data_IF_990525297474
#
_entry.id   IF_990525297474
#
_cell.length_a   1.000
_cell.length_b   1.000
_cell.length_c   1.000
_cell.angle_alpha   90.00
_cell.angle_beta   90.00
_cell.angle_gamma   90.00
#
_symmetry.space_group_name_H-M   'P 1'
#
loop_
_entity.id
_entity.type
_entity.pdbx_description
1 polymer ?
#
# COMPACT_ATOMS: atom_id res chain seq x y z
N UNK A 1 -20.20 1.52 -17.22
CA UNK A 1 -19.01 0.34 -16.92
C UNK A 1 -19.03 0.40 -15.44
N UNK A 2 -19.50 -1.26 -14.90
CA UNK A 2 -19.56 -1.61 -13.56
C UNK A 2 -17.75 -1.61 -13.23
N UNK A 3 -17.56 -0.92 -11.75
CA UNK A 3 -16.16 -1.69 -11.19
C UNK A 3 -15.65 -2.91 -12.29
N UNK A 4 -14.13 -2.48 -12.74
CA UNK A 4 -13.33 -3.15 -13.25
C UNK A 4 -13.35 -4.65 -12.11
N UNK A 5 -13.85 -6.01 -13.29
CA UNK A 5 -14.31 -6.87 -12.38
C UNK A 5 -12.80 -7.73 -12.46
N UNK A 6 -11.67 -7.75 -11.18
CA UNK A 6 -10.80 -8.21 -11.46
C UNK A 6 -10.69 -9.94 -11.23
N UNK A 7 -9.24 -10.57 -11.44
CA UNK A 7 -9.51 -12.21 -11.27
C UNK A 7 -10.30 -12.45 -10.24
N UNK A 8 -11.00 -13.49 -10.90
CA UNK A 8 -12.01 -14.34 -9.51
C UNK A 8 -12.82 -13.79 -8.64
N UNK A 9 -13.33 -12.20 -9.65
CA UNK A 9 -14.58 -12.21 -9.84
C UNK A 9 -14.78 -10.76 -8.74
N UNK A 10 -13.33 -10.27 -7.52
CA UNK A 10 -13.52 -9.66 -6.94
C UNK A 10 -13.24 -7.65 -7.82
N UNK A 11 -13.88 -7.10 -6.71
CA UNK A 11 -14.23 -5.79 -7.08
C UNK A 11 -13.03 -4.52 -6.48
N UNK A 12 -13.61 -3.43 -6.99
CA UNK A 12 -12.67 -2.35 -6.01
C UNK A 12 -13.84 -2.77 -4.73
N UNK A 13 -14.59 -2.43 -4.63
CA UNK A 13 -15.70 -2.16 -3.26
C UNK A 13 -14.70 -3.55 -2.11
N UNK A 14 -14.55 -5.07 -2.80
CA UNK A 14 -14.47 -5.91 -2.37
C UNK A 14 -12.85 -5.64 -1.82
N UNK A 15 -12.17 -5.57 -2.29
CA UNK A 15 -10.58 -4.81 -1.94
C UNK A 15 -10.73 -3.89 -0.75
N UNK A 16 -11.10 -3.42 -0.82
CA UNK A 16 -11.13 -1.63 -0.51
C UNK A 16 -11.85 -2.27 1.08
N UNK A 17 -13.29 -3.00 0.95
CA UNK A 17 -13.98 -2.88 2.15
C UNK A 17 -12.70 -4.10 3.08
N UNK A 18 -12.70 -5.36 2.44
CA UNK A 18 -11.35 -6.08 3.17
C UNK A 18 -10.48 -5.38 4.04
N UNK A 19 -9.84 -4.57 3.32
CA UNK A 19 -8.84 -3.87 3.93
C UNK A 19 -8.89 -2.76 5.11
N UNK A 20 -10.28 -2.33 5.53
CA UNK A 20 -10.56 -1.22 6.26
C UNK A 20 -11.30 -1.81 7.30
N UNK A 21 -12.27 -2.81 7.17
CA UNK A 21 -13.28 -3.30 7.99
C UNK A 21 -12.73 -4.76 9.16
N UNK A 22 -12.13 -5.56 8.26
CA UNK A 22 -11.84 -6.75 8.96
C UNK A 22 -10.90 -7.36 8.99
N UNK A 23 -10.10 -7.79 9.53
CA UNK A 23 -8.69 -8.24 10.25
C UNK A 23 -8.99 -10.23 9.39
N UNK A 24 -10.38 -10.29 9.74
CA UNK A 24 -10.64 -12.20 9.65
C UNK A 24 -11.89 -11.31 8.51
N UNK A 25 -11.67 -11.98 7.29
CA UNK A 25 -12.71 -11.82 6.29
C UNK A 25 -14.22 -12.46 6.43
N UNK A 26 -15.44 -10.91 6.36
CA UNK A 26 -16.37 -11.01 6.10
C UNK A 26 -16.84 -12.36 5.74
N UNK A 27 -18.01 -13.41 6.54
CA UNK A 27 -18.52 -14.55 6.24
C UNK A 27 -18.92 -14.71 4.55
N UNK A 28 -19.15 -13.49 4.00
CA UNK A 28 -19.72 -12.85 2.50
C UNK A 28 -18.88 -12.84 1.45
N UNK A 29 -17.28 -12.64 2.12
CA UNK A 29 -16.23 -12.19 1.17
C UNK A 29 -15.37 -13.78 0.67
N UNK A 30 -14.99 -13.96 -0.54
CA UNK A 30 -14.96 -15.06 -1.18
C UNK A 30 -13.01 -15.92 -1.04
N UNK A 31 -12.44 -14.44 -0.66
CA UNK A 31 -11.20 -15.26 -0.82
C UNK A 31 -10.71 -13.87 0.21
N UNK A 32 -9.49 -14.71 0.90
CA UNK A 32 -8.83 -13.59 1.84
C UNK A 32 -8.12 -12.57 1.41
N UNK A 33 -7.85 -11.10 1.99
CA UNK A 33 -7.49 -10.06 1.52
C UNK A 33 -6.06 -9.97 0.77
N UNK A 34 -4.64 -10.83 1.70
CA UNK A 34 -3.47 -11.59 0.61
C UNK A 34 -3.44 -12.04 -0.48
N UNK A 35 -4.78 -13.05 -0.52
CA UNK A 35 -4.54 -13.69 -1.83
C UNK A 35 -5.39 -12.54 -3.05
N UNK A 36 -6.52 -11.80 -2.49
CA UNK A 36 -6.79 -10.61 -3.48
C UNK A 36 -5.60 -9.80 -4.01
N UNK A 37 -4.85 -9.29 -3.07
CA UNK A 37 -3.58 -8.50 -3.58
C UNK A 37 -2.50 -9.58 -4.36
N UNK A 38 -2.36 -10.52 -3.71
CA UNK A 38 -1.74 -11.77 -5.17
C UNK A 38 -2.16 -11.71 -6.18
N UNK A 39 -3.54 -12.11 -6.34
CA UNK A 39 -4.49 -12.25 -7.54
C UNK A 39 -4.13 -10.89 -8.38
N UNK A 40 -4.41 -9.75 -7.74
CA UNK A 40 -3.46 -8.36 -8.41
C UNK A 40 -2.50 -8.17 -9.13
N UNK A 41 -1.60 -8.80 -8.02
CA UNK A 41 0.25 -9.07 -8.78
C UNK A 41 0.37 -10.17 -9.85
N UNK A 42 -0.79 -11.27 -10.54
CA UNK A 42 -0.85 -11.51 -11.33
C UNK A 42 -1.39 -10.98 -12.73
N UNK A 43 -2.00 -9.87 -12.93
CA UNK A 43 -2.05 -9.42 -13.62
C UNK A 43 -1.13 -8.65 -14.82
N UNK A 44 -0.80 -8.22 -15.89
CA UNK A 44 -0.23 -7.67 -16.57
C UNK A 44 -0.05 -6.06 -16.08
N UNK A 45 1.31 -5.46 -16.17
CA UNK A 45 1.74 -4.29 -15.54
C UNK A 45 1.39 -3.35 -16.26
N UNK A 46 0.14 -3.11 -17.13
CA UNK A 46 -0.67 -2.03 -17.32
C UNK A 46 -1.74 -2.07 -16.93
N UNK A 47 -2.53 -3.38 -16.53
CA UNK A 47 -4.02 -3.62 -15.85
C UNK A 47 -3.46 -3.17 -14.20
N UNK A 48 -2.76 -3.82 -13.93
CA UNK A 48 -1.76 -3.29 -12.05
C UNK A 48 -1.57 -2.09 -12.10
N UNK A 49 -1.05 -1.34 -12.84
CA UNK A 49 -1.11 0.17 -12.58
C UNK A 49 -2.20 1.13 -12.56
N UNK A 50 -3.07 0.37 -13.74
CA UNK A 50 -4.57 1.13 -13.31
C UNK A 50 -5.41 0.71 -12.34
N UNK A 51 -5.46 -0.56 -11.87
CA UNK A 51 -5.93 -1.06 -10.42
C UNK A 51 -5.19 -0.43 -9.30
N UNK A 52 -3.64 -0.05 -9.37
CA UNK A 52 -3.50 0.87 -8.07
C UNK A 52 -3.67 1.79 -8.28
N UNK A 53 -3.64 3.22 -9.67
CA UNK A 53 -4.15 4.08 -9.28
C UNK A 53 -5.63 4.31 -8.99
N UNK A 54 -6.62 3.78 -9.19
CA UNK A 54 -7.96 3.35 -9.17
C UNK A 54 -8.13 2.93 -7.61
N UNK A 55 -7.37 2.15 -6.81
CA UNK A 55 -7.71 2.05 -5.13
C UNK A 55 -6.79 2.75 -5.02
N UNK A 56 -5.99 3.26 -4.71
CA UNK A 56 -5.46 4.78 -4.36
C UNK A 56 -6.15 6.05 -4.60
N UNK A 57 -6.85 5.96 -5.97
CA UNK A 57 -7.73 7.26 -5.82
C UNK A 57 -9.31 7.53 -5.16
N UNK A 58 -9.46 5.73 -4.78
CA UNK A 58 -10.28 5.89 -4.07
C UNK A 58 -10.26 5.60 -2.21
N UNK A 59 -9.48 4.72 -1.95
CA UNK A 59 -9.32 4.27 -0.30
C UNK A 59 -7.83 4.98 -0.05
N UNK A 60 -7.05 5.96 -0.73
CA UNK A 60 -6.20 6.14 0.29
C UNK A 60 -6.25 7.00 1.40
N UNK A 61 -7.01 7.79 1.48
CA UNK A 61 -7.72 8.37 2.81
C UNK A 61 -8.04 7.70 3.50
N UNK A 62 -8.79 7.06 3.42
CA UNK A 62 -10.10 5.94 4.37
C UNK A 62 -8.68 5.28 4.91
N UNK A 63 -7.68 4.84 4.27
CA UNK A 63 -6.75 3.87 4.68
C UNK A 63 -5.48 4.10 5.47
N UNK A 64 -5.40 5.69 5.42
CA UNK A 64 -4.20 6.45 5.94
C UNK A 64 -5.19 7.04 7.06
N UNK A 65 -6.59 7.50 7.48
CA UNK A 65 -7.53 7.03 8.77
C UNK A 65 -7.42 6.10 9.52
N UNK A 66 -7.69 5.25 9.09
CA UNK A 66 -7.85 3.35 9.68
C UNK A 66 -6.46 3.30 10.03
N UNK A 67 -5.44 3.53 9.48
CA UNK A 67 -4.34 3.30 9.84
C UNK A 67 -3.56 3.94 10.82
N UNK A 68 -4.04 5.66 11.13
CA UNK A 68 -4.06 6.07 12.68
C UNK A 68 -5.13 6.06 13.35
N UNK A 69 -5.91 5.57 12.95
CA UNK A 69 -7.07 5.68 14.06
C UNK A 69 -6.33 4.61 15.51
N UNK A 70 -7.67 4.71 16.36
CA UNK A 70 -7.83 3.75 17.93
C UNK A 70 -8.39 2.59 17.81
N UNK A 71 -8.00 2.25 16.50
CA UNK A 71 -8.41 0.83 16.20
C UNK A 71 -7.97 -0.35 16.90
N UNK A 72 -8.46 -1.11 18.18
CA UNK A 72 -7.95 -1.77 18.99
C UNK A 72 -6.96 -2.86 18.63
N UNK A 73 -7.34 -3.19 17.64
CA UNK A 73 -6.61 -4.43 16.68
C UNK A 73 -5.07 -4.17 15.79
N UNK A 74 -4.80 -2.44 15.70
CA UNK A 74 -3.63 -1.98 15.37
C UNK A 74 -2.59 -1.61 17.09
N UNK A 75 -3.30 -1.87 18.08
CA UNK A 75 -2.41 -1.52 19.16
C UNK A 75 -2.41 -2.79 20.04
N UNK A 76 -2.59 -3.63 19.37
CA UNK A 76 -2.60 -4.81 20.65
C UNK A 76 -1.59 -6.12 20.06
N UNK A 77 -0.05 -6.14 20.69
CA UNK A 77 0.95 -6.82 20.14
C UNK A 77 0.71 -8.16 19.94
N UNK A 78 -0.42 -9.11 20.03
CA UNK A 78 -0.32 -10.47 20.12
C UNK A 78 -1.24 -10.14 18.94
N UNK A 79 -1.99 -9.16 18.33
CA UNK A 79 -2.75 -9.42 16.96
C UNK A 79 -1.24 -9.41 16.11
N UNK A 80 -1.69 -10.03 15.00
CA UNK A 80 -0.89 -9.69 13.43
C UNK A 80 -1.31 -8.53 12.36
N UNK A 81 -2.80 -8.00 13.32
CA UNK A 81 -2.51 -6.58 12.43
C UNK A 81 -1.71 -5.44 13.53
N UNK A 82 -1.56 -5.66 14.27
CA UNK A 82 -0.60 -4.82 15.13
C UNK A 82 0.73 -4.34 14.20
N UNK A 83 1.13 -5.34 13.82
CA UNK A 83 2.43 -5.58 13.09
C UNK A 83 2.56 -4.82 11.67
N UNK A 84 1.11 -5.68 10.92
CA UNK A 84 0.88 -5.29 9.47
C UNK A 84 -0.52 -5.72 8.82
N UNK A 85 -1.11 -4.79 9.30
CA UNK A 85 -2.38 -4.35 9.02
C UNK A 85 -2.99 -4.89 7.68
N UNK A 86 -4.09 -5.23 7.37
CA UNK A 86 -4.73 -5.34 6.40
C UNK A 86 -4.99 -4.20 5.40
N UNK A 87 -4.52 -3.28 6.06
CA UNK A 87 -4.94 -1.65 5.58
C UNK A 87 -3.62 -1.38 5.44
N UNK A 88 -2.27 -1.80 5.95
CA UNK A 88 -1.18 -1.07 5.77
C UNK A 88 -0.22 -2.54 5.02
N UNK A 89 -0.99 -3.44 4.80
CA UNK A 89 -0.73 -4.41 3.28
C UNK A 89 -1.03 -3.68 2.18
N UNK A 90 -2.78 -3.32 1.75
CA UNK A 90 -2.77 -2.56 0.71
C UNK A 90 -2.08 -1.02 0.76
N UNK A 91 -1.59 -0.43 1.48
CA UNK A 91 -1.07 0.65 1.29
C UNK A 91 0.50 0.18 0.67
N UNK A 92 1.10 -0.43 1.32
CA UNK A 92 2.11 -0.96 0.93
C UNK A 92 1.78 -1.48 -0.56
N UNK A 93 0.90 -2.60 -0.97
CA UNK A 93 0.69 -2.40 -2.50
C UNK A 93 0.33 -1.88 -3.21
N UNK A 94 -0.19 -0.81 -2.57
CA UNK A 94 -0.17 0.51 -3.58
C UNK A 94 0.93 1.70 -4.19
N UNK A 95 1.93 1.21 -2.73
CA UNK A 95 2.95 2.46 -3.14
C UNK A 95 3.86 2.24 -4.57
N UNK A 96 3.25 1.29 -5.50
CA UNK A 96 3.72 0.64 -6.84
C UNK A 96 3.84 2.47 -7.79
N UNK A 97 2.64 3.19 -7.17
CA UNK A 97 2.39 4.62 -7.55
C UNK A 97 3.15 5.54 -6.69
N UNK A 98 4.05 6.40 -7.07
CA UNK A 98 4.54 7.16 -6.96
C UNK A 98 3.29 8.63 -5.82
N UNK A 99 2.48 8.16 -7.04
CA UNK A 99 1.53 9.37 -6.11
C UNK A 99 0.93 9.50 -4.93
N UNK A 100 0.61 7.88 -5.15
CA UNK A 100 0.37 7.37 -3.32
C UNK A 100 1.42 7.41 -2.42
N UNK A 101 2.26 7.33 -2.84
CA UNK A 101 3.57 7.63 -1.75
C UNK A 101 3.53 8.96 -1.31
N UNK A 102 3.38 9.62 -2.25
CA UNK A 102 3.43 10.89 -2.15
C UNK A 102 2.85 11.68 -0.88
N UNK A 103 1.16 10.77 -1.08
CA UNK A 103 0.21 11.20 -0.40
C UNK A 103 0.35 10.38 0.94
N UNK A 104 1.39 9.51 0.77
CA UNK A 104 1.16 8.51 2.56
C UNK A 104 2.87 9.71 3.30
N UNK A 105 3.71 9.98 2.20
CA UNK A 105 4.91 11.22 2.79
C UNK A 105 4.03 12.33 3.63
N UNK A 106 2.73 12.30 3.01
CA UNK A 106 2.28 13.93 4.10
C UNK A 106 1.69 13.59 5.40
N UNK A 107 1.30 11.95 5.81
CA UNK A 107 0.83 11.95 6.90
C UNK A 107 1.87 10.65 7.22
N UNK A 108 2.64 11.67 8.06
CA UNK A 108 3.96 11.37 9.27
C UNK A 108 3.60 9.77 10.32
N UNK A 109 2.05 9.75 10.57
CA UNK A 109 1.63 9.35 11.71
C UNK A 109 1.72 8.11 11.65
N UNK A 110 1.45 7.88 10.07
CA UNK A 110 1.70 6.22 10.03
C UNK A 110 2.65 5.73 9.43
N UNK A 111 3.84 5.76 9.06
CA UNK A 111 4.91 5.77 9.30
C UNK A 111 5.98 5.75 10.16
N UNK A 112 5.26 6.97 11.20
CA UNK A 112 5.85 6.71 12.69
C UNK A 112 5.50 5.59 13.53
N UNK A 113 4.28 5.64 13.09
CA UNK A 113 4.26 4.07 14.43
C UNK A 113 5.05 2.97 13.69
N UNK A 114 4.92 2.55 12.15
CA UNK A 114 5.41 1.18 11.81
C UNK A 114 7.28 1.59 12.45
N UNK A 115 7.78 2.22 12.27
CA UNK A 115 9.03 2.58 13.17
C UNK A 115 9.14 2.55 14.37
N UNK A 116 8.51 2.72 15.00
CA UNK A 116 8.61 2.28 16.37
C UNK A 116 8.52 0.77 17.00
N UNK A 117 7.91 0.19 15.83
CA UNK A 117 7.27 -0.91 15.81
C UNK A 117 9.10 -1.83 15.45
N UNK A 118 9.15 -0.86 14.59
CA UNK A 118 10.65 -1.67 13.77
C UNK A 118 12.10 -1.17 15.03
N UNK A 119 11.87 -0.74 15.82
CA UNK A 119 12.75 0.04 16.98
C UNK A 119 12.91 -1.19 18.27
N UNK A 120 10.98 -1.57 18.32
CA UNK A 120 10.94 -2.38 19.45
C UNK A 120 12.27 -3.39 19.55
N UNK A 121 13.14 -3.44 20.48
CA UNK A 121 13.97 -5.00 20.46
C UNK A 121 13.38 -5.91 20.26
N UNK A 122 12.64 -6.70 20.51
CA UNK A 122 12.07 -7.91 20.92
C UNK A 122 10.82 -8.17 19.17
N UNK A 123 10.73 -6.83 18.32
CA UNK A 123 10.26 -7.10 17.52
C UNK A 123 9.73 -8.36 16.46
N UNK A 124 11.16 -8.97 16.47
CA UNK A 124 11.50 -10.10 15.52
C UNK A 124 10.81 -11.43 16.30
N UNK A 125 11.17 -11.28 17.64
CA UNK A 125 10.63 -12.37 18.06
C UNK A 125 8.46 -12.67 18.40
N UNK A 126 8.13 -11.12 18.54
CA UNK A 126 6.71 -11.01 18.76
C UNK A 126 6.35 -11.03 17.58
N UNK A 127 6.96 -11.08 16.58
CA UNK A 127 6.46 -11.41 14.80
C UNK A 127 6.10 -12.06 15.00
N UNK A 128 7.28 -12.82 15.09
CA UNK A 128 7.29 -15.00 14.82
C UNK A 128 6.24 -15.53 15.99
N UNK A 129 5.80 -14.78 16.90
CA UNK A 129 4.30 -15.40 17.96
C UNK A 129 3.50 -14.72 17.37
N UNK A 130 3.17 -13.66 16.60
CA UNK A 130 1.87 -13.82 16.04
C UNK A 130 1.37 -14.75 15.44
N UNK A 131 0.22 -15.23 15.75
CA UNK A 131 -0.72 -15.63 14.84
C UNK A 131 -1.66 -15.42 13.79
N UNK A 132 -1.48 -15.87 12.62
CA UNK A 132 -1.52 -15.04 11.29
C UNK A 132 -2.70 -16.26 10.57
N UNK A 133 -4.00 -15.58 10.12
CA UNK A 133 -5.12 -16.02 9.76
C UNK A 133 -5.00 -16.68 8.07
N UNK A 134 -5.18 -17.85 7.99
CA UNK A 134 -5.19 -18.36 6.46
C UNK A 134 -6.52 -18.66 5.82
N UNK A 135 -7.01 -18.73 4.95
CA UNK A 135 -8.01 -19.32 4.19
C UNK A 135 -8.07 -21.08 3.54
N UNK A 136 -8.74 -21.55 3.63
CA UNK A 136 -8.81 -22.87 3.11
C UNK A 136 -7.95 -23.45 2.00
N UNK A 137 -7.81 -22.40 0.92
CA UNK A 137 -6.88 -22.58 -0.25
C UNK A 137 -5.60 -21.60 -0.60
N UNK A 138 -5.39 -21.07 0.87
CA UNK A 138 -4.12 -19.99 0.91
C UNK A 138 -3.23 -20.03 2.33
N UNK A 139 -1.90 -20.49 1.91
CA UNK A 139 -1.25 -20.06 3.13
C UNK A 139 -1.07 -18.81 4.25
N UNK A 140 -1.07 -19.45 5.13
CA UNK A 140 -0.76 -17.58 6.13
C UNK A 140 0.52 -17.12 5.65
N UNK A 141 0.45 -16.01 5.44
CA UNK A 141 1.67 -15.03 5.66
C UNK A 141 2.59 -15.87 6.47
N UNK A 142 3.97 -15.69 5.67
CA UNK A 142 5.03 -15.91 6.81
C UNK A 142 5.60 -14.38 7.65
N UNK A 143 6.50 -14.95 8.60
CA UNK A 143 6.70 -13.56 9.41
C UNK A 143 7.95 -12.54 8.75
N UNK A 144 8.27 -13.58 7.22
CA UNK A 144 9.34 -13.18 6.24
C UNK A 144 8.79 -12.29 5.58
N UNK A 145 7.39 -12.64 4.81
CA UNK A 145 6.36 -11.72 4.04
C UNK A 145 6.49 -10.49 4.80
N UNK A 146 5.76 -10.35 6.10
CA UNK A 146 5.48 -9.31 6.73
C UNK A 146 6.55 -8.54 7.01
N UNK A 147 7.32 -9.08 7.65
CA UNK A 147 8.52 -7.97 8.25
C UNK A 147 9.28 -7.44 6.71
N UNK A 148 9.31 -8.48 5.86
CA UNK A 148 10.41 -7.80 4.57
C UNK A 148 9.34 -6.92 3.61
N UNK A 149 7.98 -6.82 3.82
CA UNK A 149 6.71 -5.90 3.35
C UNK A 149 6.92 -4.43 4.40
N UNK A 150 7.27 -4.72 5.49
CA UNK A 150 7.63 -3.29 6.32
C UNK A 150 8.61 -2.75 6.02
N UNK A 151 9.70 -3.20 5.77
CA UNK A 151 11.13 -2.50 5.35
C UNK A 151 11.09 -1.92 4.28
N UNK A 152 10.49 -2.95 3.10
CA UNK A 152 9.66 -2.21 1.68
C UNK A 152 9.35 -0.84 2.06
N UNK A 153 7.79 -1.14 2.61
CA UNK A 153 7.33 0.34 2.97
C UNK A 153 7.63 1.12 3.23
N UNK A 154 8.64 1.24 4.66
CA UNK A 154 9.30 2.57 5.33
C UNK A 154 10.48 3.07 4.15
N UNK A 155 10.88 2.02 3.47
CA UNK A 155 11.88 2.24 2.14
C UNK A 155 11.38 2.97 0.98
N UNK A 156 10.22 2.49 0.58
CA UNK A 156 9.81 3.13 -0.27
C UNK A 156 9.45 4.54 -0.19
N UNK A 157 8.84 4.90 1.10
CA UNK A 157 8.33 6.24 1.09
C UNK A 157 9.45 7.48 1.76
N UNK A 158 10.52 6.64 2.34
CA UNK A 158 12.18 7.63 2.89
C UNK A 158 12.48 8.24 1.41
N UNK A 159 12.28 7.38 -0.02
CA UNK A 159 12.35 8.10 -1.38
C UNK A 159 11.90 9.19 -1.55
N UNK A 160 10.75 9.84 -1.31
CA UNK A 160 9.74 10.95 -1.37
C UNK A 160 9.71 11.51 0.30
N UNK A 161 10.52 11.54 1.05
CA UNK A 161 11.16 12.14 1.90
C UNK A 161 12.21 13.05 1.22
N UNK A 162 12.47 14.31 2.01
CA UNK A 162 14.11 14.66 2.04
C UNK A 162 15.18 14.62 3.08
N UNK A 163 14.56 14.78 4.13
CA UNK A 163 15.03 14.74 5.59
C UNK A 163 14.35 13.53 6.08
N UNK A 164 14.69 12.31 6.23
CA UNK A 164 14.43 11.07 6.99
C UNK A 164 13.67 11.62 8.47
N UNK A 165 14.29 12.41 8.86
CA UNK A 165 14.19 12.75 10.84
C UNK A 165 12.22 13.57 10.67
N UNK A 166 11.97 14.06 9.38
CA UNK A 166 10.45 14.18 9.36
C UNK A 166 9.46 13.78 9.13
N UNK A 167 9.78 12.03 9.03
CA UNK A 167 8.88 11.06 9.02
C UNK A 167 9.08 10.39 10.69
N UNK A 168 10.12 10.24 10.87
CA UNK A 168 10.42 9.66 12.47
C UNK A 168 11.38 10.64 13.01
N UNK A 169 11.26 11.27 14.69
CA UNK A 169 12.67 11.85 15.09
C UNK A 169 13.97 10.76 15.30
N UNK A 170 13.60 9.56 15.63
CA UNK A 170 14.56 8.92 15.88
C UNK A 170 14.82 7.56 15.01
N UNK A 171 14.82 7.69 13.54
CA UNK A 171 14.74 6.87 12.52
C UNK A 171 16.04 6.78 12.61
N UNK A 172 17.21 7.44 12.51
CA UNK A 172 18.48 7.05 12.61
C UNK A 172 19.20 5.63 13.49
N UNK A 173 17.88 5.05 14.26
CA UNK A 173 18.26 3.88 15.31
C UNK A 173 17.91 2.66 14.19
N UNK A 174 17.24 3.15 13.69
CA UNK A 174 17.22 1.83 12.17
C UNK A 174 18.10 1.55 11.99
N UNK A 175 19.52 2.43 11.77
CA UNK A 175 20.53 1.84 10.99
C UNK A 175 21.39 0.57 11.49
N UNK A 176 21.50 0.48 12.73
CA UNK A 176 22.34 -0.32 13.55
C UNK A 176 21.03 -2.21 13.06
N UNK A 177 20.04 -2.31 13.56
CA UNK A 177 18.96 -3.12 13.46
C UNK A 177 19.49 -3.42 11.60
N UNK A 178 18.88 -2.29 10.91
CA UNK A 178 19.31 -2.83 9.42
C UNK A 178 20.43 -3.79 8.86
N UNK A 179 21.28 -2.59 9.50
CA UNK A 179 22.95 -4.00 9.34
C UNK A 179 22.92 -5.12 9.81
N UNK A 180 22.52 -5.46 11.12
CA UNK A 180 22.15 -6.75 11.41
C UNK A 180 21.27 -7.36 10.34
N UNK A 181 20.19 -7.17 10.24
CA UNK A 181 19.20 -8.24 9.61
C UNK A 181 19.81 -7.93 7.67
N UNK A 182 20.64 -7.17 7.68
CA UNK A 182 21.06 -7.19 6.21
C UNK A 182 22.13 -8.89 6.09
N UNK A 183 22.48 -9.11 7.52
CA UNK A 183 23.14 -10.04 7.07
C UNK A 183 22.82 -11.26 7.54
N UNK A 184 22.08 -11.18 8.51
CA UNK A 184 20.78 -12.55 9.22
C UNK A 184 20.25 -12.94 7.84
N UNK A 185 19.70 -12.12 6.94
CA UNK A 185 18.83 -12.28 5.71
C UNK A 185 19.42 -12.68 4.76
N UNK A 186 20.65 -12.34 4.68
CA UNK A 186 21.61 -12.23 3.07
C UNK A 186 20.96 -13.80 2.34
N UNK A 187 20.74 -15.40 3.04
CA UNK A 187 20.88 -15.80 2.61
C UNK A 187 19.18 -16.90 2.87
N UNK A 188 17.95 -15.84 3.34
CA UNK A 188 16.50 -16.13 3.17
C UNK A 188 16.43 -16.23 2.01
N UNK A 189 15.25 -17.12 2.10
CA UNK A 189 14.58 -17.69 0.68
C UNK A 189 14.11 -16.04 0.16
N UNK A 190 13.58 -15.40 0.93
CA UNK A 190 13.25 -14.08 1.25
C UNK A 190 14.24 -12.94 0.74
N UNK A 191 14.68 -12.42 -0.12
CA UNK A 191 15.76 -11.37 0.08
C UNK A 191 15.24 -10.06 0.10
N UNK A 192 13.83 -10.01 0.05
CA UNK A 192 13.24 -8.81 0.21
C UNK A 192 13.64 -8.23 1.56
N UNK A 193 13.78 -8.76 2.79
CA UNK A 193 14.40 -8.41 4.19
C UNK A 193 15.82 -7.93 4.33
N UNK A 194 16.84 -8.59 3.34
CA UNK A 194 18.21 -8.03 3.46
C UNK A 194 18.46 -6.89 2.17
N UNK A 195 17.43 -6.81 1.29
CA UNK A 195 17.39 -5.51 0.50
C UNK A 195 17.28 -4.30 0.86
N UNK A 196 15.46 -4.42 1.74
CA UNK A 196 14.72 -3.28 2.39
C UNK A 196 16.14 -2.72 3.18
N UNK A 197 16.58 -3.48 4.01
CA UNK A 197 17.03 -3.50 4.78
C UNK A 197 18.48 -2.27 4.94
N UNK A 198 19.44 -3.12 4.00
CA UNK A 198 19.97 -2.23 3.06
C UNK A 198 20.09 -1.01 2.50
N UNK A 199 18.45 -0.81 1.80
CA UNK A 199 18.45 0.15 0.82
C UNK A 199 18.45 1.71 2.42
N UNK A 200 17.55 0.87 3.14
CA UNK A 200 16.78 1.60 4.57
C UNK A 200 18.24 2.49 5.00
N UNK A 201 19.25 1.87 5.35
CA UNK A 201 20.38 2.37 5.96
C UNK A 201 21.36 3.04 4.76
N UNK A 202 20.99 3.03 3.18
CA UNK A 202 21.58 4.12 2.30
C UNK A 202 20.65 4.96 2.33
N UNK A 203 19.67 5.54 1.92
CA UNK A 203 18.29 6.32 2.58
C UNK A 203 18.35 7.23 3.76
N UNK A 204 18.42 6.66 4.62
CA UNK A 204 18.86 7.12 6.60
C UNK A 204 20.08 7.66 6.41
N UNK A 205 20.97 7.16 5.91
CA UNK A 205 22.69 8.02 5.63
C UNK A 205 22.73 8.96 4.89
N UNK A 206 21.52 8.88 3.74
CA UNK A 206 22.05 10.43 2.82
C UNK A 206 21.94 9.53 1.36
N UNK A 207 21.10 9.19 0.59
CA UNK A 207 21.15 8.51 -0.56
C UNK A 207 21.83 9.60 -1.35
N UNK A 208 22.54 8.89 -2.25
CA UNK A 208 23.09 10.12 -3.62
C UNK A 208 21.79 10.33 -4.53
N UNK A 209 21.69 12.09 -4.61
CA UNK A 209 20.64 12.16 -5.39
C UNK A 209 20.51 11.49 -6.41
N UNK A 210 21.53 11.37 -7.37
CA UNK A 210 21.05 11.07 -9.07
C UNK A 210 20.63 9.57 -8.83
N UNK A 211 20.92 8.68 -7.76
CA UNK A 211 20.43 7.54 -7.59
C UNK A 211 19.03 7.92 -7.30
N UNK A 212 18.40 8.27 -6.10
CA UNK A 212 17.60 8.55 -5.79
C UNK A 212 16.70 9.56 -6.80
N UNK A 213 16.86 10.31 -7.78
CA UNK A 213 16.13 10.67 -9.07
C UNK A 213 16.14 9.45 -9.93
N UNK A 214 16.96 8.41 -10.14
CA UNK A 214 16.53 7.46 -11.19
C UNK A 214 16.02 6.55 -10.70
N UNK A 215 15.81 6.12 -9.23
CA UNK A 215 14.71 5.39 -8.43
C UNK A 215 13.51 6.00 -8.79
N UNK A 216 13.37 7.25 -8.64
CA UNK A 216 11.90 7.97 -9.03
C UNK A 216 11.33 7.93 -10.53
N UNK A 217 12.58 7.80 -11.25
CA UNK A 217 11.81 7.62 -12.43
C UNK A 217 11.68 5.98 -12.93
N UNK A 218 11.97 5.17 -12.63
CA UNK A 218 11.61 3.75 -12.23
C UNK A 218 10.29 3.63 -11.80
N UNK A 219 10.25 4.21 -10.90
CA UNK A 219 8.89 3.83 -10.36
C UNK A 219 7.57 5.16 -10.86
N UNK A 220 8.00 6.37 -11.32
CA UNK A 220 6.83 6.88 -12.62
C UNK A 220 6.96 6.12 -13.48
N UNK A 221 7.22 5.19 -14.36
CA UNK A 221 7.69 4.72 -15.26
C UNK A 221 5.77 3.70 -15.13
N UNK A 222 5.22 3.54 -13.61
CA UNK A 222 4.10 3.17 -13.43
C UNK A 222 3.16 3.93 -13.75
N UNK A 223 3.21 5.13 -14.15
CA UNK A 223 1.83 6.44 -14.24
C UNK A 223 1.84 6.25 -15.50
N UNK A 224 0.45 5.66 -15.91
CA UNK A 224 -0.44 5.56 -17.20
C UNK A 224 -1.82 6.72 -17.28
N UNK A 225 -2.39 6.85 -18.45
CA UNK A 225 -3.30 7.56 -18.26
C UNK A 225 -4.55 6.90 -17.98
N UNK A 226 -5.38 7.11 -17.08
CA UNK A 226 -6.15 6.47 -16.00
C UNK A 226 -7.81 6.08 -17.29
N UNK A 227 -7.70 6.40 -18.83
CA UNK A 227 -8.56 6.64 -19.30
C UNK A 227 -8.51 4.90 -20.44
N UNK A 228 -9.24 4.12 -19.86
CA UNK A 228 -9.22 3.14 -20.28
C UNK A 228 -8.96 2.35 -21.66
N UNK A 229 -7.80 2.05 -21.99
CA UNK A 229 -7.35 1.89 -23.78
C UNK A 229 -6.24 2.82 -24.03
N UNK A 230 -6.09 4.15 -23.43
CA UNK A 230 -5.05 4.75 -24.03
C UNK A 230 -3.84 4.70 -23.96
N UNK A 231 -3.15 3.98 -22.88
CA UNK A 231 -1.72 3.30 -22.56
C UNK A 231 -0.90 4.46 -22.47
N UNK A 232 -1.56 5.97 -22.83
CA UNK A 232 -0.24 7.07 -22.60
C UNK A 232 0.51 7.33 -21.48
N UNK A 233 2.18 7.44 -20.99
CA UNK A 233 2.49 7.07 -20.19
C UNK A 233 3.24 8.52 -20.11
N UNK A 234 3.23 9.31 -20.85
CA UNK A 234 3.79 11.05 -21.12
C UNK A 234 3.07 11.62 -20.75
N UNK A 235 3.12 13.35 -20.31
CA UNK A 235 2.22 14.53 -20.38
C UNK A 235 1.35 14.06 -19.65
N UNK A 236 1.68 13.37 -18.61
CA UNK A 236 0.40 13.13 -17.70
C UNK A 236 -0.26 14.27 -16.70
N UNK A 237 -1.27 14.89 -16.86
CA UNK A 237 -1.93 15.40 -15.71
C UNK A 237 -2.92 14.84 -14.93
N UNK A 238 -2.49 15.17 -12.97
CA UNK A 238 -2.95 14.57 -12.17
C UNK A 238 -4.36 14.82 -12.18
N UNK A 239 -5.62 14.39 -11.51
CA UNK A 239 -6.68 14.48 -11.41
C UNK A 239 -6.70 15.50 -10.26
N UNK A 240 -7.54 16.70 -10.56
CA UNK A 240 -7.66 17.92 -9.35
C UNK A 240 -8.07 17.36 -7.77
N UNK A 241 -8.63 16.26 -7.95
CA UNK A 241 -9.35 15.93 -6.42
C UNK A 241 -8.53 14.93 -6.30
N UNK A 242 -8.44 14.23 -6.44
CA UNK A 242 -7.86 12.34 -5.51
C UNK A 242 -6.12 12.38 -5.58
N UNK A 243 -5.71 13.74 -7.15
CA UNK A 243 -3.92 13.46 -7.31
C UNK A 243 -3.13 12.38 -7.36
N UNK A 244 -3.98 11.12 -7.49
CA UNK A 244 -3.88 9.75 -7.79
C UNK A 244 -3.77 9.58 -9.24
N UNK A 245 -4.73 9.53 -9.95
CA UNK A 245 -4.87 9.09 -11.76
C UNK A 245 -4.87 10.38 -11.60
N UNK A 246 -4.28 9.80 -13.07
CA UNK A 246 -3.74 10.64 -14.40
C UNK A 246 -4.27 10.34 -15.61
N UNK A 247 -3.81 11.39 -16.46
CA UNK A 247 -4.89 11.68 -17.57
C UNK A 247 -3.58 12.59 -18.55
N UNK A 248 -3.45 11.73 -19.84
CA UNK A 248 -2.91 12.86 -21.15
C UNK A 248 -3.15 13.78 -21.52
N UNK A 249 -4.36 14.24 -20.96
CA UNK A 249 -5.15 15.37 -21.41
C UNK A 249 -6.81 15.81 -20.57
N UNK A 250 -7.61 16.69 -20.75
CA UNK A 250 -8.72 16.82 -20.09
C UNK A 250 -10.08 15.93 -21.02
N UNK A 251 -9.76 15.84 -22.10
CA UNK A 251 -10.79 15.11 -23.19
C UNK A 251 -10.73 13.37 -22.18
N UNK A 252 -9.84 13.04 -22.29
CA UNK A 252 -9.69 11.35 -21.37
C UNK A 252 -10.40 11.23 -19.52
N UNK A 253 -10.12 12.71 -19.65
CA UNK A 253 -10.46 12.90 -17.88
C UNK A 253 -11.84 13.24 -17.90
N UNK A 254 -12.73 13.94 -19.09
CA UNK A 254 -13.96 14.06 -18.79
C UNK A 254 -14.27 12.74 -19.26
N UNK A 255 -14.01 11.90 -20.54
CA UNK A 255 -14.32 10.65 -20.55
C UNK A 255 -14.56 10.08 -19.84
N UNK A 256 -13.58 9.75 -19.05
CA UNK A 256 -13.30 8.96 -17.79
C UNK A 256 -14.12 9.07 -16.86
N UNK A 257 -14.57 10.52 -16.33
CA UNK A 257 -15.24 11.22 -15.38
C UNK A 257 -16.45 10.58 -14.89
N UNK A 258 -17.39 10.33 -15.59
CA UNK A 258 -18.31 9.21 -15.63
C UNK A 258 -18.62 8.04 -14.41
N UNK A 259 -17.26 7.70 -14.43
CA UNK A 259 -16.80 6.07 -13.48
C UNK A 259 -16.28 6.69 -12.56
N UNK A 260 -15.04 7.46 -13.03
CA UNK A 260 -13.99 8.56 -11.53
C UNK A 260 -14.63 8.98 -10.66
N UNK A 261 -15.47 9.65 -10.60
CA UNK A 261 -16.48 10.65 -9.81
C UNK A 261 -16.86 9.77 -8.53
N UNK A 262 -17.20 8.99 -9.22
CA UNK A 262 -17.83 7.64 -8.26
C UNK A 262 -16.56 6.89 -6.87
N UNK A 263 -15.25 7.05 -7.47
CA UNK A 263 -14.52 6.20 -6.63
C UNK A 263 -13.30 7.89 -6.23
N UNK A 264 -13.26 8.56 -6.88
CA UNK A 264 -12.56 9.74 -6.56
C UNK A 264 -12.68 10.04 -4.94
N UNK A 265 -11.81 9.75 -3.94
CA UNK A 265 -11.87 10.00 -2.31
C UNK A 265 -12.74 9.35 -2.09
N UNK A 266 -13.15 8.94 -2.27
CA UNK A 266 -14.84 8.19 -1.89
C UNK A 266 -14.96 7.12 -0.81
N UNK A 267 -13.81 6.64 -0.75
CA UNK A 267 -13.55 5.78 0.56
C UNK A 267 -14.14 4.16 0.48
N UNK A 268 -15.05 4.10 1.54
CA UNK A 268 -16.20 2.43 1.83
C UNK A 268 -16.94 3.94 1.65
N UNK A 269 -18.14 4.18 1.04
CA UNK A 269 -19.00 4.90 0.54
C UNK A 269 -20.41 3.57 1.00
N UNK A 270 -20.73 2.80 2.39
CA UNK A 270 -21.42 2.21 2.65
C UNK A 270 -22.62 2.57 1.26
N UNK A 271 -23.16 1.42 0.51
CA UNK A 271 -24.50 1.72 -0.21
C UNK A 271 -26.09 1.64 0.80
N UNK A 272 -25.31 3.25 0.87
CA UNK A 272 -27.06 3.09 1.98
C UNK A 272 -28.28 2.82 0.89
N UNK A 273 -28.82 2.36 1.49
CA UNK A 273 -30.79 1.64 0.95
C UNK A 273 -31.48 2.41 -0.07
N UNK A 274 -30.25 3.57 -0.74
CA UNK A 274 -30.95 4.07 -1.56
C UNK A 274 -31.55 3.29 -3.10
N UNK A 275 -32.47 2.50 -2.78
CA UNK A 275 -33.15 2.55 -3.90
C UNK A 275 -34.56 1.46 -3.23
N UNK A 276 -35.06 1.87 -2.65
CA UNK A 276 -36.30 1.74 -1.40
C UNK A 276 -37.62 2.56 -1.41
N UNK A 277 -37.39 3.46 -2.85
CA UNK A 277 -38.35 3.93 -3.43
C UNK A 277 -38.39 4.03 -5.12
N UNK A 278 -39.18 2.70 -5.25
CA UNK A 278 -39.95 2.88 -6.70
C UNK A 278 -41.44 3.22 -6.09
N UNK A 279 -42.06 4.07 -6.83
CA UNK A 279 -43.33 4.47 -6.92
C UNK A 279 -44.87 3.87 -6.08
#
# INVERSE_FOLDING_TARGET
>A
MAPPTFPQGMNLHTIGYAALKYPDLAEELPVPLVNQIGALQRVGGEHQDHMIAQLGSRYLTALLEYQASDNALLHDPTSSQYYFSTALCLLNFLTGSPDVCIGIAKHPAVVHDVVEKLLDPNVEATMRACDRSSGPQFPPATFEDDFGSLLQFVSTILLYVDQPETLHPRIRELIPKCRIWTRTYKNSRVRTISNAASRLVMQIQGMDPAMKAQLKTLQAASLLCGFSGCGKRSDLTACGGCRIQRYCGREHQKKDWKFHKHLCNKGLEEVGDEDNNVE
#
